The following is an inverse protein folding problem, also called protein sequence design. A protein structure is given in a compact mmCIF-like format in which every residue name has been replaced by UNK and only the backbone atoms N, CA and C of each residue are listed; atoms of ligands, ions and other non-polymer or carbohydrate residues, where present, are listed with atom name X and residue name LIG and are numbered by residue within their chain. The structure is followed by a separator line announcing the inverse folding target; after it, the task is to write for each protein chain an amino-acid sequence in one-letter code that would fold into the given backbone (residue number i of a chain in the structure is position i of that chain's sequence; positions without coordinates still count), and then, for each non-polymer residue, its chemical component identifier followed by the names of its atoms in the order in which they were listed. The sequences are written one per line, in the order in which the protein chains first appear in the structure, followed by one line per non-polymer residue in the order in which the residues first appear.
data_IF_831789994102
#
_entry.id   IF_831789994102
#
_cell.length_a   1.000
_cell.length_b   1.000
_cell.length_c   1.000
_cell.angle_alpha   90.00
_cell.angle_beta   90.00
_cell.angle_gamma   90.00
#
_symmetry.space_group_name_H-M   'P 1'
#
loop_
_entity.id
_entity.type
_entity.pdbx_description
1 polymer ?
#
# COMPACT_ATOMS: atom_id res chain seq x y z
N UNK A 1 35.89 22.76 15.46
CA UNK A 1 34.72 22.53 14.74
C UNK A 1 33.61 23.56 14.90
N UNK A 2 33.69 24.29 14.01
CA UNK A 2 32.49 25.40 13.42
C UNK A 2 31.75 25.19 12.94
N UNK A 3 30.46 24.63 14.03
CA UNK A 3 29.23 24.22 13.33
C UNK A 3 28.23 25.63 12.87
N UNK A 4 28.00 25.59 11.01
CA UNK A 4 27.11 26.62 11.21
C UNK A 4 25.76 26.17 10.74
N UNK A 5 25.00 26.38 11.74
CA UNK A 5 23.34 26.65 11.99
C UNK A 5 22.73 27.15 11.06
N UNK A 6 22.06 27.02 9.80
CA UNK A 6 21.43 27.43 9.20
C UNK A 6 20.10 27.32 9.70
N UNK A 7 19.13 28.06 10.26
CA UNK A 7 17.90 28.41 10.60
C UNK A 7 17.01 28.00 9.49
N UNK A 8 15.95 26.97 8.79
CA UNK A 8 14.94 27.22 7.78
C UNK A 8 13.68 27.59 8.94
N UNK A 9 12.59 27.69 7.92
CA UNK A 9 11.42 28.31 7.79
C UNK A 9 10.74 27.55 8.95
N UNK A 10 9.88 27.85 10.29
CA UNK A 10 9.12 26.74 10.37
C UNK A 10 8.34 26.33 9.66
N UNK A 11 7.74 26.89 8.66
CA UNK A 11 6.33 26.53 7.65
C UNK A 11 7.08 26.21 6.66
N UNK A 12 6.55 24.56 5.89
CA UNK A 12 6.92 24.36 4.69
C UNK A 12 5.74 23.74 3.91
N UNK A 13 5.72 23.99 2.48
CA UNK A 13 4.54 23.73 1.42
C UNK A 13 5.71 22.47 0.97
N UNK A 14 4.51 21.14 0.81
CA UNK A 14 5.31 20.69 0.06
C UNK A 14 4.54 20.32 -1.25
N UNK A 15 4.88 20.22 -2.78
CA UNK A 15 3.93 19.85 -4.05
C UNK A 15 4.33 18.78 -4.41
N UNK A 16 3.59 18.26 -4.98
CA UNK A 16 4.03 16.82 -5.84
C UNK A 16 2.56 16.26 -6.43
N UNK A 17 3.32 14.73 -6.89
CA UNK A 17 2.18 14.31 -7.77
C UNK A 17 2.27 13.01 -8.77
N UNK A 18 1.73 12.39 -9.50
CA UNK A 18 1.79 11.70 -10.69
C UNK A 18 0.98 11.98 -11.71
N UNK A 19 1.47 12.14 -13.26
CA UNK A 19 0.35 11.99 -14.17
C UNK A 19 0.66 10.58 -15.20
N UNK A 20 0.04 9.91 -15.27
CA UNK A 20 0.13 9.18 -15.77
C UNK A 20 -0.93 8.96 -17.09
N UNK A 21 -0.65 7.71 -18.02
CA UNK A 21 -1.47 7.09 -19.33
C UNK A 21 -2.36 6.24 -18.93
N UNK A 22 -1.87 5.79 -17.62
CA UNK A 22 -3.31 4.90 -17.01
C UNK A 22 -4.16 6.19 -16.16
N UNK A 23 -5.25 5.30 -15.40
CA UNK A 23 -6.28 6.40 -14.64
C UNK A 23 -5.52 6.71 -12.89
N UNK A 24 -3.89 6.65 -13.24
CA UNK A 24 -3.27 6.49 -11.83
C UNK A 24 -2.63 8.21 -11.51
N UNK A 25 -3.53 8.74 -12.05
CA UNK A 25 -3.23 10.54 -11.86
C UNK A 25 -3.31 10.87 -10.49
N UNK A 26 -2.49 11.60 -9.87
CA UNK A 26 -2.31 12.05 -8.15
C UNK A 26 -2.18 13.53 -8.14
N UNK A 27 -2.90 14.63 -7.30
CA UNK A 27 -2.09 15.55 -6.91
C UNK A 27 -1.54 15.40 -5.48
N UNK A 28 -0.71 16.23 -4.80
CA UNK A 28 -0.26 15.96 -3.65
C UNK A 28 -0.06 17.76 -3.31
N UNK A 29 -0.59 17.48 -2.25
CA UNK A 29 -0.12 18.85 -1.47
C UNK A 29 0.10 18.59 0.28
N UNK A 30 1.25 19.06 0.46
CA UNK A 30 1.40 18.72 1.80
C UNK A 30 1.75 20.39 2.52
N UNK A 31 1.35 20.56 3.94
CA UNK A 31 1.64 21.61 4.72
C UNK A 31 2.14 21.36 5.91
N UNK A 32 3.44 21.52 6.26
CA UNK A 32 4.24 21.48 7.57
C UNK A 32 4.89 22.52 8.40
N UNK A 33 4.52 22.36 9.69
CA UNK A 33 5.18 23.49 10.88
C UNK A 33 6.04 22.55 11.47
N UNK A 34 6.80 22.88 11.72
CA UNK A 34 8.09 22.37 12.68
C UNK A 34 8.95 23.67 13.88
N UNK A 35 9.31 22.65 14.95
CA UNK A 35 9.56 23.53 15.77
C UNK A 35 10.88 23.35 16.42
N UNK A 36 11.39 23.70 16.48
CA UNK A 36 13.17 22.70 16.92
C UNK A 36 13.45 23.91 18.38
N UNK A 37 12.75 23.15 19.38
CA UNK A 37 13.64 23.80 20.56
C UNK A 37 14.49 22.83 21.23
N UNK A 38 14.46 22.81 22.65
CA UNK A 38 14.97 21.70 23.86
C UNK A 38 14.08 20.20 23.04
N UNK A 39 13.05 20.34 22.03
CA UNK A 39 12.74 18.90 21.88
C UNK A 39 11.73 19.42 20.19
N UNK A 40 11.71 18.83 19.32
CA UNK A 40 11.31 18.83 18.02
C UNK A 40 10.21 18.66 18.02
N UNK A 41 9.11 19.33 17.46
CA UNK A 41 7.50 19.13 17.12
C UNK A 41 7.64 19.38 15.90
N UNK A 42 6.62 18.29 15.26
CA UNK A 42 6.07 18.33 13.91
C UNK A 42 4.83 18.21 13.88
N UNK A 43 4.23 19.46 13.04
CA UNK A 43 2.65 19.04 12.15
C UNK A 43 2.49 19.07 10.71
N UNK A 44 2.12 18.03 10.66
CA UNK A 44 2.08 18.00 8.99
C UNK A 44 0.72 17.68 8.51
N UNK A 45 0.24 18.57 7.55
CA UNK A 45 -1.14 17.77 6.98
C UNK A 45 -1.11 18.07 5.22
N UNK A 46 -1.09 16.67 5.10
CA UNK A 46 -0.83 16.00 3.77
C UNK A 46 -2.58 15.56 2.82
N UNK A 47 -2.38 16.23 1.84
CA UNK A 47 -3.88 15.76 1.02
C UNK A 47 -3.09 15.12 -0.32
N UNK A 48 -3.91 14.75 -1.09
CA UNK A 48 -3.90 13.59 -1.83
C UNK A 48 -5.29 13.67 -2.93
N UNK A 49 -5.15 13.88 -4.01
CA UNK A 49 -6.40 13.76 -5.13
C UNK A 49 -6.01 13.16 -5.87
N UNK A 50 -6.86 12.01 -6.06
CA UNK A 50 -6.36 11.61 -7.80
C UNK A 50 -8.36 10.59 -8.08
N UNK A 51 -7.89 9.85 -9.39
CA UNK A 51 -9.06 9.35 -9.78
C UNK A 51 -8.67 7.85 -8.83
N UNK A 52 -8.09 6.93 -8.57
CA UNK A 52 -7.77 6.08 -7.86
C UNK A 52 -7.72 6.19 -6.56
N UNK A 53 -6.70 6.94 -6.20
CA UNK A 53 -6.74 7.03 -4.61
C UNK A 53 -6.89 8.94 -4.49
N UNK A 54 -7.37 8.97 -2.75
CA UNK A 54 -7.85 9.88 -2.59
C UNK A 54 -7.37 10.28 -0.85
N UNK A 55 -6.23 10.97 -0.02
CA UNK A 55 -6.53 10.67 0.97
C UNK A 55 -6.15 12.38 1.28
N UNK A 56 -6.45 12.41 2.91
CA UNK A 56 -6.38 13.42 3.97
C UNK A 56 -5.41 12.96 4.90
N UNK A 57 -4.04 13.73 5.29
CA UNK A 57 -3.49 12.62 6.51
C UNK A 57 -3.39 13.92 7.58
N UNK A 58 -3.52 14.18 8.75
CA UNK A 58 -3.22 14.77 9.65
C UNK A 58 -1.57 14.53 10.70
N UNK A 59 -0.36 14.50 10.65
CA UNK A 59 0.15 14.03 11.88
C UNK A 59 0.76 14.86 13.08
N UNK A 60 0.24 14.53 13.76
CA UNK A 60 1.58 15.57 15.07
C UNK A 60 2.57 14.66 15.66
N UNK A 61 4.26 15.39 15.66
CA UNK A 61 5.02 14.28 16.24
C UNK A 61 5.40 15.47 16.82
N UNK A 62 6.40 14.42 18.23
CA UNK A 62 7.51 15.08 19.09
C UNK A 62 8.14 14.10 19.38
N UNK A 63 9.44 14.94 19.05
CA UNK A 63 10.31 14.09 19.30
C UNK A 63 11.30 14.50 20.50
N UNK A 64 11.67 13.72 21.67
CA UNK A 64 12.24 13.31 22.82
C UNK A 64 14.02 13.46 23.21
N UNK A 65 14.43 14.22 23.17
CA UNK A 65 16.30 13.79 23.27
C UNK A 65 16.66 13.33 24.60
N UNK A 66 15.64 12.15 25.12
CA UNK A 66 16.13 11.69 26.63
C UNK A 66 16.95 10.38 26.71
N UNK A 67 17.39 10.02 27.53
CA UNK A 67 18.44 8.80 27.08
C UNK A 67 18.79 7.99 26.36
N UNK A 68 17.21 7.37 25.79
CA UNK A 68 16.79 6.95 24.60
C UNK A 68 16.12 7.90 24.11
N UNK A 69 16.55 8.42 22.71
CA UNK A 69 15.87 9.49 21.83
C UNK A 69 14.42 8.24 21.64
N UNK A 70 13.35 9.28 21.99
CA UNK A 70 11.89 8.54 21.90
C UNK A 70 11.13 9.19 20.89
N UNK A 71 10.17 8.99 19.81
CA UNK A 71 9.11 9.91 18.90
C UNK A 71 8.09 9.47 19.21
N UNK A 72 7.21 10.18 19.52
CA UNK A 72 5.41 10.32 19.33
C UNK A 72 4.93 10.88 18.56
N UNK A 73 4.18 10.22 17.49
CA UNK A 73 3.55 10.45 16.87
C UNK A 73 2.06 10.54 16.88
N UNK A 74 1.00 11.32 16.27
CA UNK A 74 -0.45 11.00 16.26
C UNK A 74 -0.58 11.46 14.81
N UNK A 75 -1.32 10.53 14.14
CA UNK A 75 -1.57 10.03 12.78
C UNK A 75 -3.28 10.18 13.24
N UNK A 76 -4.12 11.01 12.00
CA UNK A 76 -5.57 10.69 12.07
C UNK A 76 -5.40 10.71 10.49
N UNK A 77 -6.30 9.97 9.84
CA UNK A 77 -6.35 9.46 8.10
C UNK A 77 -7.78 9.64 7.93
N UNK A 78 -7.97 9.47 6.75
CA UNK A 78 -8.74 9.52 5.57
C UNK A 78 -8.46 9.28 4.36
N UNK A 79 -8.58 8.03 3.71
CA UNK A 79 -8.53 7.62 2.62
C UNK A 79 -9.83 6.62 1.71
N UNK A 80 -9.36 7.17 0.04
CA UNK A 80 -10.59 6.34 -0.14
C UNK A 80 -9.57 5.64 -1.51
N UNK A 81 -9.83 3.91 -1.55
CA UNK A 81 -9.42 3.62 -2.93
C UNK A 81 -10.54 3.33 -3.89
N UNK A 82 -10.57 3.12 -5.09
CA UNK A 82 -11.47 3.79 -5.96
C UNK A 82 -11.16 2.55 -7.20
N UNK A 83 -11.81 1.59 -7.23
CA UNK A 83 -10.98 0.45 -8.42
C UNK A 83 -12.20 0.34 -9.71
N UNK A 84 -11.52 0.42 -10.47
CA UNK A 84 -12.36 0.64 -12.05
C UNK A 84 -12.06 -0.89 -13.28
N UNK A 85 -12.80 -1.33 -13.32
CA UNK A 85 -12.98 -2.49 -14.57
C UNK A 85 -12.13 -2.75 -15.46
N UNK A 86 -11.49 -1.73 -16.17
CA UNK A 86 -10.91 -0.98 -16.93
C UNK A 86 -9.93 0.03 -17.09
N UNK A 87 -8.93 0.02 -17.08
CA UNK A 87 -7.97 1.42 -17.54
C UNK A 87 -7.14 1.18 -18.82
N UNK A 88 -7.81 1.68 -20.16
CA UNK A 88 -7.40 1.87 -21.12
C UNK A 88 -6.67 2.94 -21.67
N UNK A 89 -5.73 2.75 -22.04
CA UNK A 89 -4.70 3.65 -22.45
C UNK A 89 -5.60 5.13 -22.89
N UNK A 90 -5.45 6.21 -22.69
CA UNK A 90 -6.34 7.09 -23.38
C UNK A 90 -8.01 7.39 -22.96
N UNK A 91 -8.67 6.29 -22.63
CA UNK A 91 -10.07 6.24 -22.46
C UNK A 91 -10.38 6.95 -21.28
N UNK A 92 -11.71 7.60 -21.47
CA UNK A 92 -12.58 8.20 -20.37
C UNK A 92 -13.19 6.96 -19.62
N UNK A 93 -12.87 7.04 -18.03
CA UNK A 93 -14.10 6.04 -17.91
C UNK A 93 -15.37 6.49 -17.66
N UNK A 94 -16.95 5.82 -18.47
CA UNK A 94 -17.71 6.53 -17.92
C UNK A 94 -18.59 5.88 -17.10
N UNK A 95 -18.28 4.72 -16.64
CA UNK A 95 -18.34 3.92 -15.86
C UNK A 95 -18.17 3.90 -14.10
N UNK A 96 -18.84 4.10 -13.08
CA UNK A 96 -18.32 3.98 -11.75
C UNK A 96 -17.64 2.66 -11.05
N UNK A 97 -16.71 3.47 -10.33
CA UNK A 97 -15.74 1.98 -9.68
C UNK A 97 -16.85 0.64 -8.95
N UNK A 98 -15.79 0.09 -9.94
CA UNK A 98 -16.92 -1.28 -9.33
C UNK A 98 -16.79 -1.97 -8.08
N UNK A 99 -15.53 -1.11 -6.92
CA UNK A 99 -15.37 -1.59 -5.95
C UNK A 99 -14.58 -0.29 -5.20
N UNK A 100 -15.31 0.36 -4.37
CA UNK A 100 -14.56 1.16 -3.36
C UNK A 100 -14.31 0.72 -2.12
N UNK A 101 -12.90 1.35 -1.18
CA UNK A 101 -12.64 1.05 0.07
C UNK A 101 -12.12 2.54 0.58
N UNK A 102 -13.01 2.67 1.78
CA UNK A 102 -12.95 3.78 2.76
C UNK A 102 -11.86 3.38 3.34
N UNK A 103 -10.91 4.11 4.21
CA UNK A 103 -10.41 4.27 5.41
C UNK A 103 -10.05 5.04 6.34
N UNK A 104 -10.62 5.01 7.82
CA UNK A 104 -10.96 5.96 8.68
C UNK A 104 -9.89 5.49 10.24
N UNK A 105 -8.73 6.39 10.46
CA UNK A 105 -8.43 5.97 11.81
C UNK A 105 -7.51 6.92 12.18
N UNK A 106 -7.27 6.64 13.69
CA UNK A 106 -6.21 7.25 14.26
C UNK A 106 -5.55 6.77 15.28
N UNK A 107 -4.20 6.71 15.12
CA UNK A 107 -3.45 6.17 15.43
C UNK A 107 -2.16 6.56 16.09
N UNK A 108 -1.90 6.32 17.58
CA UNK A 108 -0.89 6.57 18.56
C UNK A 108 0.28 5.78 18.27
N UNK A 109 1.63 6.23 18.14
CA UNK A 109 2.67 5.43 17.34
C UNK A 109 3.73 6.23 18.41
N UNK A 110 4.95 4.97 19.25
CA UNK A 110 6.15 5.41 19.70
C UNK A 110 7.25 4.96 19.41
N UNK A 111 7.71 5.40 18.91
CA UNK A 111 9.06 4.83 18.04
C UNK A 111 10.72 5.26 18.94
N UNK A 112 11.28 4.35 18.90
CA UNK A 112 12.66 3.81 19.35
C UNK A 112 14.09 3.71 19.11
N UNK A 113 15.07 4.27 18.89
CA UNK A 113 16.01 3.27 17.94
C UNK A 113 16.48 2.04 18.66
N UNK A 114 16.68 1.39 17.49
CA UNK A 114 16.37 0.08 17.75
C UNK A 114 18.05 -0.76 17.57
N UNK A 115 18.66 0.12 16.54
CA UNK A 115 19.94 -0.18 15.66
C UNK A 115 20.50 1.06 15.26
N UNK A 116 21.59 1.20 14.71
CA UNK A 116 22.07 2.33 14.00
C UNK A 116 21.26 2.83 12.52
N UNK A 117 20.58 2.01 12.26
CA UNK A 117 19.77 2.37 10.86
C UNK A 117 18.39 2.10 10.94
N UNK A 118 18.07 1.37 12.63
CA UNK A 118 16.83 0.51 12.68
C UNK A 118 16.27 1.68 13.73
N UNK A 119 14.58 1.46 13.99
CA UNK A 119 13.81 1.54 14.91
C UNK A 119 12.66 0.39 15.21
N UNK A 120 12.86 0.41 16.40
CA UNK A 120 11.10 -0.30 16.79
C UNK A 120 9.82 0.41 17.03
N UNK A 121 8.71 0.47 16.42
CA UNK A 121 7.73 0.63 16.94
C UNK A 121 6.96 0.18 17.14
N UNK A 122 5.80 1.06 18.47
CA UNK A 122 4.89 0.02 19.50
C UNK A 122 3.41 1.14 18.54
N UNK A 123 2.50 0.97 18.45
CA UNK A 123 1.30 1.87 17.79
C UNK A 123 -0.12 0.72 18.41
N UNK A 124 -1.22 2.02 19.01
CA UNK A 124 -2.58 1.65 18.83
C UNK A 124 -3.35 2.27 18.25
N UNK A 125 -4.42 1.88 17.91
CA UNK A 125 -5.23 2.94 16.91
C UNK A 125 -6.50 2.47 16.87
N UNK A 126 -7.68 3.09 16.27
CA UNK A 126 -9.39 2.78 16.12
C UNK A 126 -9.24 3.55 14.56
N UNK A 127 -9.84 2.54 13.67
CA UNK A 127 -9.79 2.21 12.96
C UNK A 127 -11.32 1.93 11.97
N UNK A 128 -12.16 2.80 11.09
CA UNK A 128 -13.36 1.94 10.23
C UNK A 128 -13.20 1.76 9.10
N UNK A 129 -13.00 0.85 8.32
CA UNK A 129 -12.73 0.20 6.98
C UNK A 129 -13.76 0.37 6.27
N UNK A 130 -14.63 0.27 5.51
CA UNK A 130 -16.07 0.45 4.28
C UNK A 130 -15.37 -0.03 3.46
N UNK A 131 -15.80 -0.98 2.99
CA UNK A 131 -15.89 -1.10 1.05
C UNK A 131 -17.23 -1.54 0.74
N UNK A 132 -17.41 -0.94 -0.57
CA UNK A 132 -18.37 -1.05 -1.34
C UNK A 132 -18.06 -2.06 -2.56
N UNK A 133 -18.68 -2.70 -3.08
CA UNK A 133 -18.66 -3.89 -3.92
C UNK A 133 -19.75 -4.39 -4.42
N UNK A 134 -19.54 -4.97 -5.71
CA UNK A 134 -20.34 -5.72 -6.59
C UNK A 134 -19.75 -7.39 -6.60
N UNK A 135 -20.57 -7.73 -6.59
CA UNK A 135 -20.38 -9.73 -6.07
C UNK A 135 -20.21 -10.30 -7.97
N UNK A 136 -21.68 -10.11 -8.87
CA UNK A 136 -20.84 -10.07 -10.18
C UNK A 136 -20.18 -9.42 -10.79
N UNK A 137 -19.54 -10.05 -12.46
CA UNK A 137 -18.82 -9.32 -12.89
C UNK A 137 -19.47 -8.61 -14.20
N UNK A 138 -20.70 -8.61 -13.87
CA UNK A 138 -21.84 -8.11 -14.72
C UNK A 138 -22.48 -7.27 -13.75
N UNK A 139 -22.51 -6.00 -14.26
CA UNK A 139 -22.82 -4.99 -13.51
C UNK A 139 -23.86 -4.05 -14.24
N UNK A 140 -25.28 -3.86 -13.84
CA UNK A 140 -26.16 -2.88 -14.69
C UNK A 140 -26.00 -1.91 -13.23
N UNK A 141 -25.55 -0.94 -13.26
CA UNK A 141 -24.95 0.41 -12.80
C UNK A 141 -26.52 1.29 -12.60
N UNK A 142 -27.43 1.21 -13.34
CA UNK A 142 -28.81 1.93 -13.19
C UNK A 142 -29.79 0.90 -12.59
N UNK A 143 -29.63 -0.08 -12.02
CA UNK A 143 -30.59 -1.28 -11.28
C UNK A 143 -29.31 -1.78 -10.03
N UNK A 144 -28.73 -2.15 -10.22
CA UNK A 144 -27.84 -2.90 -9.05
C UNK A 144 -27.11 -1.77 -8.19
N UNK A 145 -27.19 -2.41 -6.88
CA UNK A 145 -26.92 -1.73 -5.65
C UNK A 145 -25.40 -2.29 -5.09
N UNK A 146 -24.66 -1.46 -4.57
CA UNK A 146 -23.10 -2.11 -4.20
C UNK A 146 -23.64 -2.79 -2.94
N UNK A 147 -23.27 -3.82 -2.51
CA UNK A 147 -23.21 -4.44 -0.97
C UNK A 147 -22.16 -3.61 -0.11
N UNK A 148 -22.39 -3.68 1.13
CA UNK A 148 -21.17 -3.03 1.78
C UNK A 148 -21.27 -3.88 3.22
N UNK A 149 -19.60 -3.83 2.97
CA UNK A 149 -19.15 -4.39 4.35
C UNK A 149 -18.15 -3.17 4.88
N UNK A 150 -18.52 -2.85 6.49
CA UNK A 150 -17.76 -2.11 7.86
C UNK A 150 -17.26 -2.52 8.36
N UNK A 151 -16.40 -2.49 9.09
CA UNK A 151 -14.92 -3.54 10.15
C UNK A 151 -15.19 -2.24 11.05
N UNK A 152 -15.24 -2.22 12.19
CA UNK A 152 -15.15 -1.35 13.15
C UNK A 152 -13.74 -1.84 13.82
N UNK A 153 -12.88 -1.35 14.25
CA UNK A 153 -11.46 -2.17 14.36
C UNK A 153 -10.66 -1.26 15.47
N UNK A 154 -10.52 -2.11 16.85
CA UNK A 154 -9.33 -1.45 17.34
C UNK A 154 -8.26 -2.90 16.99
N UNK A 155 -6.99 -1.12 17.10
CA UNK A 155 -5.76 -2.45 16.26
C UNK A 155 -4.44 -1.93 17.41
N UNK A 156 -3.49 -3.10 17.45
CA UNK A 156 -2.64 -2.86 18.29
C UNK A 156 -1.01 -3.39 17.35
N UNK A 157 0.28 -2.69 17.40
CA UNK A 157 1.14 -3.32 16.57
C UNK A 157 2.60 -3.11 16.99
N UNK A 158 3.21 -4.36 16.63
CA UNK A 158 4.97 -3.78 17.68
C UNK A 158 5.74 -4.09 15.83
N UNK A 159 6.23 -2.90 15.76
CA UNK A 159 7.17 -3.08 14.13
C UNK A 159 8.58 -2.85 14.43
N UNK A 160 9.49 -3.34 13.33
CA UNK A 160 11.03 -3.10 13.04
C UNK A 160 10.75 -2.60 11.31
N UNK A 161 11.91 -1.23 11.99
CA UNK A 161 11.83 -1.04 10.17
C UNK A 161 13.38 -0.46 10.42
N UNK A 162 14.15 -0.34 9.31
CA UNK A 162 15.33 -0.45 8.53
C UNK A 162 15.44 0.27 7.54
N UNK A 163 15.98 1.28 6.93
CA UNK A 163 16.07 1.98 5.30
C UNK A 163 17.49 2.79 5.29
N UNK A 164 18.04 2.18 4.43
CA UNK A 164 19.41 2.79 4.13
C UNK A 164 19.34 3.27 2.62
N UNK A 165 18.32 3.42 1.48
CA UNK A 165 17.99 3.43 0.24
C UNK A 165 18.03 4.95 0.31
N UNK A 166 18.79 5.11 -0.89
CA UNK A 166 19.63 6.17 -1.78
C UNK A 166 18.30 6.63 -2.31
N UNK A 167 16.61 6.48 -2.78
CA UNK A 167 15.60 7.29 -3.30
C UNK A 167 14.55 6.19 -2.80
N UNK A 168 13.34 7.08 -2.70
CA UNK A 168 12.34 6.71 -2.58
C UNK A 168 11.19 5.73 -3.35
N UNK A 169 11.43 6.36 -4.56
CA UNK A 169 11.32 5.32 -5.82
C UNK A 169 12.37 4.94 -6.94
N UNK A 170 12.01 3.70 -7.34
CA UNK A 170 13.69 3.40 -8.25
C UNK A 170 14.51 3.37 -7.29
N UNK A 171 14.95 3.05 -6.45
CA UNK A 171 16.26 2.67 -5.68
C UNK A 171 17.02 2.02 -6.22
N UNK A 172 18.55 2.50 -6.05
CA UNK A 172 19.64 1.42 -6.91
C UNK A 172 20.67 1.15 -5.98
N UNK A 173 20.65 1.61 -4.66
CA UNK A 173 21.59 1.53 -3.48
C UNK A 173 20.43 1.27 -1.76
N UNK A 174 21.37 0.68 -1.17
CA UNK A 174 20.70 0.54 -0.23
C UNK A 174 19.76 -1.03 0.65
N UNK A 175 19.13 -0.55 1.65
CA UNK A 175 17.98 -1.62 1.69
C UNK A 175 17.15 -1.03 2.55
N UNK A 176 15.80 -1.94 2.59
CA UNK A 176 14.46 -1.63 3.38
C UNK A 176 14.32 -2.84 3.56
N UNK A 177 13.88 -2.83 4.98
CA UNK A 177 13.56 -4.04 6.20
C UNK A 177 12.35 -3.36 7.13
N UNK A 178 11.19 -4.52 6.97
CA UNK A 178 9.84 -4.12 7.97
C UNK A 178 9.86 -5.55 8.14
N UNK A 179 9.53 -5.75 9.68
CA UNK A 179 8.87 -6.95 10.55
C UNK A 179 8.27 -6.14 10.81
N UNK A 180 6.27 -6.52 11.13
CA UNK A 180 5.43 -6.03 11.48
C UNK A 180 4.66 -7.06 12.35
N UNK A 181 4.26 -7.16 13.65
CA UNK A 181 2.85 -8.03 14.35
C UNK A 181 1.95 -7.14 14.90
N UNK A 182 0.96 -7.53 14.14
CA UNK A 182 -0.44 -7.10 14.70
C UNK A 182 -1.46 -7.33 15.10
N UNK A 183 -2.13 -7.17 16.08
CA UNK A 183 -3.44 -7.56 16.83
C UNK A 183 -4.67 -6.75 16.52
N UNK A 184 -5.83 -7.30 16.17
CA UNK A 184 -6.83 -6.50 15.71
C UNK A 184 -8.19 -7.30 16.22
N UNK A 185 -9.00 -6.27 17.09
CA UNK A 185 -10.28 -6.97 17.76
C UNK A 185 -11.61 -5.90 17.57
N UNK A 186 -12.71 -5.88 16.90
CA UNK A 186 -14.06 -5.32 16.52
C UNK A 186 -14.89 -5.88 15.90
N UNK A 187 -15.67 -5.24 15.09
CA UNK A 187 -16.75 -6.09 14.35
C UNK A 187 -17.01 -5.66 12.82
N UNK A 188 -17.33 -6.33 12.35
CA UNK A 188 -17.78 -6.28 10.83
C UNK A 188 -19.33 -6.25 10.57
N UNK A 189 -20.31 -5.38 9.81
CA UNK A 189 -21.30 -5.38 9.42
C UNK A 189 -21.31 -5.45 8.38
N UNK A 190 -22.47 -6.73 7.74
CA UNK A 190 -22.44 -6.39 6.18
C UNK A 190 -23.73 -5.96 6.00
N UNK A 191 -24.03 -5.49 5.17
CA UNK A 191 -24.93 -4.84 4.20
C UNK A 191 -24.88 -4.97 2.74
N UNK A 192 -26.41 -6.28 2.47
CA UNK A 192 -26.08 -6.59 1.15
C UNK A 192 -27.01 -5.30 0.29
N UNK A 193 -26.24 -5.43 -0.91
CA UNK A 193 -27.16 -3.77 -2.24
C UNK A 193 -28.15 -4.08 -2.40
N UNK A 194 -28.82 -5.23 -2.87
CA UNK A 194 -30.00 -5.87 -3.40
C UNK A 194 -30.74 -6.88 -2.48
N UNK A 195 -31.26 -6.74 -1.46
CA UNK A 195 -31.71 -7.43 -0.58
C UNK A 195 -32.74 -8.58 -1.18
N UNK A 196 -32.82 -9.81 -1.02
CA UNK A 196 -33.43 -11.09 -1.12
C UNK A 196 -33.87 -11.58 0.04
N UNK A 197 -35.06 -12.60 0.28
CA UNK A 197 -35.57 -13.05 1.02
C UNK A 197 -34.34 -13.37 2.13
N UNK A 198 -33.50 -14.10 1.43
CA UNK A 198 -32.00 -14.67 1.98
C UNK A 198 -31.14 -13.92 2.41
N UNK A 199 -30.67 -12.61 1.25
CA UNK A 199 -29.85 -11.85 2.37
C UNK A 199 -29.86 -11.28 3.28
N UNK A 200 -29.62 -10.96 4.36
CA UNK A 200 -29.87 -9.98 5.62
C UNK A 200 -29.05 -9.59 5.75
N UNK A 201 -28.88 -8.50 6.81
CA UNK A 201 -27.68 -7.43 7.59
C UNK A 201 -27.28 -8.59 8.72
N UNK A 202 -25.40 -9.04 8.09
CA UNK A 202 -25.10 -9.53 9.78
C UNK A 202 -24.47 -8.43 10.62
N UNK A 203 -23.92 -9.08 11.60
CA UNK A 203 -23.34 -8.16 12.62
C UNK A 203 -22.19 -9.49 12.97
N UNK A 204 -20.48 -9.39 12.92
CA UNK A 204 -20.02 -10.65 13.28
C UNK A 204 -18.77 -9.86 14.25
N UNK A 205 -18.27 -10.67 15.05
CA UNK A 205 -17.02 -10.36 15.72
C UNK A 205 -15.48 -10.65 15.00
N UNK A 206 -15.00 -10.08 14.36
CA UNK A 206 -13.52 -10.10 14.01
C UNK A 206 -12.20 -10.22 14.59
N UNK A 207 -11.37 -11.25 15.24
CA UNK A 207 -10.54 -10.99 16.05
C UNK A 207 -9.39 -11.75 15.02
N UNK A 208 -8.21 -10.92 14.89
CA UNK A 208 -6.88 -11.65 14.57
C UNK A 208 -5.40 -11.19 14.34
N UNK A 209 -4.60 -11.93 14.53
CA UNK A 209 -3.13 -11.47 14.25
C UNK A 209 -2.80 -11.39 12.91
N UNK A 210 -2.13 -10.72 12.43
CA UNK A 210 -1.12 -10.28 11.76
C UNK A 210 0.61 -10.33 11.51
N UNK A 211 1.00 -10.78 11.30
CA UNK A 211 2.80 -11.01 10.60
C UNK A 211 3.04 -10.71 9.61
N UNK A 212 3.71 -9.49 9.13
CA UNK A 212 4.34 -9.24 7.94
C UNK A 212 5.99 -8.86 7.78
N UNK A 213 6.53 -9.51 7.02
CA UNK A 213 7.90 -9.26 6.95
C UNK A 213 8.27 -8.96 5.34
N UNK A 214 9.24 -7.75 5.26
CA UNK A 214 9.29 -7.39 3.72
C UNK A 214 10.46 -6.31 3.88
N UNK A 215 11.43 -7.54 3.10
CA UNK A 215 12.54 -7.00 3.38
C UNK A 215 13.05 -6.94 1.08
N UNK A 216 13.66 -5.50 0.90
CA UNK A 216 14.36 -5.65 -0.19
C UNK A 216 15.84 -4.74 -0.40
N UNK A 217 16.83 -5.08 -1.02
CA UNK A 217 18.00 -4.94 -1.17
C UNK A 217 18.84 -4.71 -2.28
N UNK A 218 19.35 -3.64 -2.51
CA UNK A 218 20.35 -3.32 -3.67
C UNK A 218 21.79 -3.64 -3.80
N UNK A 219 22.45 -4.73 -4.68
CA UNK A 219 23.91 -4.64 -4.33
C UNK A 219 24.15 -3.99 -5.54
N UNK A 220 25.35 -3.58 -5.46
CA UNK A 220 26.26 -2.96 -6.49
C UNK A 220 26.97 -3.50 -6.84
N UNK A 221 27.07 -4.46 -8.29
CA UNK A 221 28.04 -5.45 -9.03
C UNK A 221 29.19 -5.32 -9.61
N UNK A 222 29.01 -3.58 -10.37
CA UNK A 222 29.85 -2.96 -10.83
C UNK A 222 29.47 -1.39 -11.13
N UNK A 223 30.06 -0.47 -11.50
CA UNK A 223 29.59 1.02 -11.87
C UNK A 223 28.33 0.87 -12.83
N UNK A 224 27.88 0.40 -13.30
CA UNK A 224 26.32 -0.11 -14.40
C UNK A 224 25.70 -0.77 -14.38
N UNK A 225 25.92 -1.40 -13.36
CA UNK A 225 25.03 -3.15 -12.89
C UNK A 225 24.63 -3.06 -11.63
N UNK A 226 23.37 -2.91 -11.12
CA UNK A 226 23.00 -3.33 -9.43
C UNK A 226 22.27 -4.25 -9.61
N UNK A 227 22.35 -5.60 -8.70
CA UNK A 227 21.11 -6.26 -8.68
C UNK A 227 20.78 -5.68 -7.49
N UNK A 228 19.14 -5.94 -7.47
CA UNK A 228 17.84 -5.83 -6.38
C UNK A 228 18.02 -7.49 -6.14
N UNK A 229 16.89 -7.21 -5.15
CA UNK A 229 16.27 -8.50 -5.10
C UNK A 229 15.48 -8.21 -4.04
N UNK A 230 14.15 -8.90 -3.44
CA UNK A 230 13.08 -8.48 -2.47
C UNK A 230 12.54 -9.75 -1.86
N UNK A 231 12.17 -9.85 -0.83
CA UNK A 231 11.23 -10.96 -0.05
C UNK A 231 10.29 -10.65 0.57
N UNK A 232 8.71 -11.32 0.71
CA UNK A 232 7.84 -10.74 1.68
C UNK A 232 7.40 -12.17 1.68
N UNK A 233 7.09 -11.94 3.52
CA UNK A 233 5.82 -12.58 3.57
C UNK A 233 4.63 -11.95 4.14
N UNK A 234 3.47 -13.14 4.32
CA UNK A 234 2.63 -12.60 5.00
C UNK A 234 1.63 -14.01 5.92
N UNK A 235 1.43 -13.63 7.27
CA UNK A 235 0.18 -14.45 7.81
C UNK A 235 -0.44 -13.73 8.43
N UNK A 236 -1.78 -14.02 8.32
CA UNK A 236 -2.73 -13.62 9.25
C UNK A 236 -4.00 -14.67 9.19
N UNK A 237 -4.49 -14.46 10.65
CA UNK A 237 -5.59 -15.25 11.21
C UNK A 237 -6.73 -14.93 10.53
N UNK A 238 -7.22 -13.94 9.69
CA UNK A 238 -8.21 -13.08 9.85
C UNK A 238 -9.17 -14.15 9.18
N UNK A 239 -10.67 -14.72 9.65
CA UNK A 239 -11.75 -15.24 8.83
C UNK A 239 -11.90 -14.83 7.86
N UNK A 240 -13.03 -15.28 7.26
CA UNK A 240 -13.71 -15.31 5.99
C UNK A 240 -14.72 -13.76 6.31
N UNK A 241 -15.23 -13.02 5.55
CA UNK A 241 -15.77 -12.07 5.34
C UNK A 241 -17.36 -12.59 4.86
N UNK A 242 -18.47 -11.78 4.64
CA UNK A 242 -19.89 -12.19 4.63
C UNK A 242 -19.44 -13.15 3.27
N UNK A 243 -18.80 -12.33 2.19
CA UNK A 243 -18.80 -13.43 1.19
C UNK A 243 -17.53 -13.32 0.55
N UNK A 244 -17.33 -14.20 -0.83
CA UNK A 244 -16.05 -14.15 -1.37
C UNK A 244 -15.46 -12.75 -1.54
N UNK A 245 -16.07 -12.14 -2.23
CA UNK A 245 -15.61 -10.43 -2.75
C UNK A 245 -15.24 -9.85 -1.49
N UNK A 246 -15.87 -9.65 -0.29
CA UNK A 246 -15.71 -9.27 0.91
C UNK A 246 -14.00 -9.30 1.49
N UNK A 247 -14.20 -10.73 1.21
CA UNK A 247 -12.63 -11.33 1.84
C UNK A 247 -11.41 -11.26 0.86
N UNK A 248 -11.68 -11.17 -0.07
CA UNK A 248 -10.43 -10.81 -1.21
C UNK A 248 -10.27 -9.27 -1.07
N UNK A 249 -11.35 -8.39 -0.99
CA UNK A 249 -11.21 -7.20 -0.58
C UNK A 249 -10.50 -7.17 0.77
N UNK A 250 -10.71 -7.55 1.56
CA UNK A 250 -9.83 -7.34 3.03
C UNK A 250 -8.20 -8.36 3.02
N UNK A 251 -8.12 -9.55 2.10
CA UNK A 251 -7.09 -10.18 2.12
C UNK A 251 -5.97 -9.37 1.49
N UNK A 252 -5.07 -9.11 2.36
CA UNK A 252 -3.65 -8.59 1.87
C UNK A 252 -3.08 -8.73 0.30
N UNK A 253 -2.38 -7.62 -0.15
CA UNK A 253 -2.18 -7.60 -1.80
C UNK A 253 -0.85 -7.82 -1.67
N UNK A 254 -0.20 -8.44 -2.77
CA UNK A 254 1.22 -8.23 -3.13
C UNK A 254 1.41 -7.75 -3.97
N UNK A 255 1.84 -6.51 -3.70
CA UNK A 255 2.01 -5.13 -5.20
C UNK A 255 3.59 -4.34 -4.91
N UNK A 256 4.04 -5.27 -5.67
CA UNK A 256 5.82 -4.70 -5.50
C UNK A 256 6.14 -3.62 -6.52
N UNK A 257 5.73 -3.41 -7.38
CA UNK A 257 6.24 -1.83 -8.24
C UNK A 257 5.19 -0.73 -7.54
N UNK A 258 5.64 0.21 -8.07
CA UNK A 258 4.53 1.70 -7.75
C UNK A 258 3.23 1.80 -8.76
N UNK A 259 3.90 0.54 -9.74
CA UNK A 259 2.09 0.86 -10.78
C UNK A 259 1.15 -0.19 -10.87
N UNK A 260 1.58 -1.47 -9.79
CA UNK A 260 1.07 -2.40 -9.13
C UNK A 260 -0.05 -1.82 -8.36
N UNK A 261 0.45 -1.14 -7.23
CA UNK A 261 -0.19 -0.37 -5.64
C UNK A 261 -1.52 0.07 -6.27
N UNK A 262 -1.79 0.77 -7.09
CA UNK A 262 -3.22 1.06 -8.00
C UNK A 262 -4.09 0.24 -8.17
N UNK A 263 -3.86 -1.08 -8.69
CA UNK A 263 -4.67 -2.18 -9.44
C UNK A 263 -4.65 -2.80 -8.54
N UNK A 264 -6.58 -2.96 -8.80
CA UNK A 264 -7.11 -4.54 -7.79
C UNK A 264 -7.15 -5.23 -8.88
N UNK A 265 -5.87 -6.65 -7.95
CA UNK A 265 -5.53 -7.94 -8.70
C UNK A 265 -6.02 -9.08 -7.40
N UNK A 266 -7.19 -9.60 -7.67
CA UNK A 266 -7.67 -10.89 -7.14
C UNK A 266 -6.60 -11.64 -7.29
N UNK A 267 -5.45 -11.76 -8.07
CA UNK A 267 -5.06 -13.26 -8.17
C UNK A 267 -3.42 -12.91 -6.78
N UNK A 268 -3.49 -11.79 -6.64
CA UNK A 268 -2.45 -11.66 -5.80
C UNK A 268 -2.88 -11.35 -4.52
N UNK A 269 -3.71 -11.75 -3.86
CA UNK A 269 -4.51 -11.54 -2.91
C UNK A 269 -4.42 -12.77 -2.08
N UNK A 270 -4.11 -12.72 -0.80
CA UNK A 270 -4.06 -13.82 0.14
C UNK A 270 -4.22 -13.43 1.56
N UNK A 271 -4.28 -14.11 2.58
CA UNK A 271 -4.21 -13.88 4.19
C UNK A 271 -2.82 -15.13 4.67
N UNK A 272 -2.32 -15.85 3.78
CA UNK A 272 -0.77 -16.08 3.93
C UNK A 272 -0.07 -16.46 2.74
N UNK A 273 1.04 -15.78 2.53
CA UNK A 273 1.83 -16.15 1.31
C UNK A 273 3.08 -15.80 1.87
N UNK A 274 3.77 -16.12 0.35
CA UNK A 274 5.46 -16.09 0.42
C UNK A 274 5.65 -15.59 -0.93
N UNK A 275 6.53 -14.38 -1.42
CA UNK A 275 6.69 -13.78 -2.41
C UNK A 275 7.90 -13.02 -2.39
N UNK A 276 8.92 -13.70 -3.65
CA UNK A 276 9.78 -13.08 -3.74
C UNK A 276 10.48 -12.51 -5.46
N UNK A 277 11.35 -11.55 -5.41
CA UNK A 277 11.61 -11.02 -6.68
C UNK A 277 12.89 -10.72 -6.73
N UNK A 278 13.36 -10.51 -8.46
CA UNK A 278 14.92 -10.22 -8.34
C UNK A 278 14.36 -8.97 -9.59
N UNK A 279 15.45 -7.78 -9.88
CA UNK A 279 15.93 -7.04 -9.82
C UNK A 279 17.04 -6.31 -10.75
N UNK A 280 17.31 -6.88 -11.52
CA UNK A 280 18.29 -6.71 -12.33
C UNK A 280 18.18 -5.14 -12.63
N UNK A 281 19.22 -3.97 -12.95
CA UNK A 281 18.81 -2.64 -13.11
C UNK A 281 20.71 -2.28 -13.96
N UNK A 282 20.44 -1.77 -14.64
CA UNK A 282 21.32 -1.08 -14.97
C UNK A 282 21.02 0.64 -15.39
N UNK A 283 22.41 0.94 -14.57
CA UNK A 283 22.48 2.62 -14.23
C UNK A 283 23.34 3.12 -15.46
N UNK A 284 22.82 3.79 -16.03
CA UNK A 284 23.49 4.56 -17.79
C UNK A 284 24.25 5.33 -17.12
N UNK A 285 23.60 6.26 -16.29
CA UNK A 285 24.13 7.80 -15.46
C UNK A 285 23.32 7.96 -14.51
N UNK A 286 23.44 8.93 -13.77
CA UNK A 286 22.79 9.17 -12.37
C UNK A 286 21.30 9.81 -12.78
N UNK A 287 20.80 9.83 -13.78
CA UNK A 287 19.58 10.32 -14.23
C UNK A 287 19.13 8.98 -15.11
N UNK A 288 19.50 8.11 -15.61
CA UNK A 288 19.16 7.22 -16.93
C UNK A 288 19.48 5.77 -15.88
N UNK A 289 18.23 4.95 -15.89
CA UNK A 289 18.44 3.53 -15.67
C UNK A 289 17.55 2.50 -16.64
N UNK A 290 17.70 1.21 -16.68
CA UNK A 290 16.53 0.08 -17.08
C UNK A 290 16.70 -0.78 -16.40
N UNK A 291 15.44 -1.04 -16.26
CA UNK A 291 15.16 -2.18 -14.72
C UNK A 291 14.52 -3.23 -15.36
N UNK A 292 14.54 -4.50 -15.08
CA UNK A 292 14.05 -5.58 -15.33
C UNK A 292 13.66 -6.12 -14.21
N UNK A 293 12.07 -6.58 -14.07
CA UNK A 293 11.86 -7.04 -12.59
C UNK A 293 11.07 -8.18 -12.39
N UNK A 294 11.32 -9.46 -12.24
CA UNK A 294 10.60 -10.33 -12.15
C UNK A 294 10.11 -11.09 -10.75
N UNK A 295 9.13 -10.80 -10.29
CA UNK A 295 7.97 -11.52 -8.61
C UNK A 295 7.69 -12.80 -9.38
N UNK A 296 7.62 -13.33 -8.50
CA UNK A 296 6.91 -14.87 -8.18
C UNK A 296 5.87 -14.33 -6.50
N UNK A 297 4.52 -14.77 -6.62
CA UNK A 297 3.62 -15.24 -5.57
C UNK A 297 3.21 -16.50 -5.49
N UNK A 298 3.27 -16.78 -3.88
CA UNK A 298 2.88 -18.30 -3.55
C UNK A 298 1.87 -17.95 -2.20
N UNK A 299 0.71 -18.28 -2.41
CA UNK A 299 -0.54 -18.05 -1.28
C UNK A 299 0.29 -19.83 -1.02
N UNK A 300 -0.16 -19.48 0.59
CA UNK A 300 -0.22 -20.49 1.18
C UNK A 300 -1.16 -21.58 1.06
N UNK A 301 -2.40 -20.77 1.44
CA UNK A 301 -3.74 -21.44 0.86
C UNK A 301 -4.47 -20.54 0.12
N UNK A 302 -4.66 -20.82 -1.06
CA UNK A 302 -5.38 -19.71 -1.85
C UNK A 302 -6.83 -19.92 -1.47
N UNK A 303 -7.85 -18.25 -1.61
CA UNK A 303 -9.14 -18.25 -1.14
C UNK A 303 -9.14 -18.75 -2.48
N UNK A 304 -10.52 -19.83 -2.54
CA UNK A 304 -11.62 -19.85 -3.42
C UNK A 304 -13.14 -19.96 -3.26
N UNK A 305 -13.69 -19.44 -4.37
CA UNK A 305 -15.58 -19.21 -4.45
C UNK A 305 -16.15 -20.62 -4.67
N UNK A 306 -17.26 -20.84 -3.62
CA UNK A 306 -17.77 -21.84 -3.84
C UNK A 306 -19.03 -21.53 -4.27
N UNK A 307 -19.93 -22.64 -4.51
CA UNK A 307 -21.20 -22.18 -5.34
C UNK A 307 -22.25 -21.26 -4.97
N UNK A 308 -21.88 -21.23 -3.26
CA UNK A 308 -22.84 -20.13 -2.83
C UNK A 308 -22.22 -18.57 -2.55
N UNK A 309 -21.50 -18.36 -3.08
CA UNK A 309 -20.46 -17.21 -2.98
C UNK A 309 -19.17 -16.68 -1.94
N UNK A 310 -19.22 -18.11 -1.09
CA UNK A 310 -18.61 -18.11 0.30
C UNK A 310 -17.17 -18.33 0.03
N UNK A 311 -16.16 -17.87 0.69
CA UNK A 311 -15.06 -18.08 0.33
C UNK A 311 -14.85 -19.24 1.29
N UNK A 312 -13.15 -19.82 0.76
CA UNK A 312 -12.98 -21.08 1.41
C UNK A 312 -11.20 -21.28 1.03
N UNK A 313 -10.71 -22.08 1.87
CA UNK A 313 -9.29 -22.41 1.56
C UNK A 313 -9.20 -23.36 0.57
N UNK A 314 -8.16 -23.07 -0.55
CA UNK A 314 -8.16 -24.31 -1.19
C UNK A 314 -6.69 -24.88 -0.69
N UNK A 315 -6.19 -25.84 -1.96
CA UNK A 315 -5.07 -26.81 -1.08
C UNK A 315 -3.84 -25.93 -0.79
N UNK A 316 -3.06 -26.60 0.12
CA UNK A 316 -1.78 -26.02 -0.11
C UNK A 316 -1.07 -25.68 -1.25
N UNK A 317 -0.05 -24.24 -1.34
CA UNK A 317 0.95 -23.76 -2.66
C UNK A 317 0.45 -24.58 -3.71
N UNK A 318 -1.32 -24.98 -3.86
CA UNK A 318 -1.84 -25.10 -5.00
C UNK A 318 -1.75 -23.98 -6.34
N UNK A 319 -1.34 -22.49 -6.01
CA UNK A 319 -0.74 -21.82 -6.77
C UNK A 319 -0.03 -20.64 -7.33
N UNK A 320 0.61 -20.45 -8.44
CA UNK A 320 1.35 -19.88 -8.01
C UNK A 320 1.28 -18.90 -9.40
N UNK A 321 1.58 -17.57 -8.98
CA UNK A 321 1.78 -16.45 -9.80
C UNK A 321 2.77 -15.47 -10.12
N UNK A 322 2.79 -14.83 -11.09
CA UNK A 322 4.46 -14.06 -11.44
C UNK A 322 3.73 -12.31 -11.83
N UNK A 323 4.30 -11.81 -11.57
CA UNK A 323 4.73 -10.18 -12.29
C UNK A 323 5.62 -10.32 -13.29
N UNK A 324 5.83 -9.70 -14.35
CA UNK A 324 7.06 -8.96 -14.62
C UNK A 324 6.85 -7.99 -15.19
N UNK A 325 7.94 -6.88 -15.11
CA UNK A 325 7.91 -5.39 -15.82
C UNK A 325 9.40 -4.88 -16.28
N UNK A 326 9.27 -4.35 -16.95
CA UNK A 326 10.42 -3.66 -17.69
C UNK A 326 9.89 -2.25 -17.51
N UNK A 327 11.27 -1.33 -17.21
CA UNK A 327 11.06 -0.03 -17.02
C UNK A 327 12.74 0.63 -17.72
N UNK A 328 12.12 1.84 -18.26
CA UNK A 328 13.41 2.98 -18.22
C UNK A 328 12.72 3.98 -17.74
N UNK A 329 13.85 4.29 -16.65
CA UNK A 329 13.46 5.28 -15.81
C UNK A 329 14.34 6.43 -16.24
N UNK A 330 13.62 7.78 -15.83
CA UNK A 330 14.69 9.00 -16.24
C UNK A 330 14.21 10.02 -14.67
N UNK A 331 15.11 9.50 -13.69
CA UNK A 331 15.55 10.56 -12.31
C UNK A 331 15.60 12.27 -13.14
N UNK A 332 14.64 12.94 -12.45
CA UNK A 332 14.35 14.41 -12.26
C UNK A 332 14.62 14.96 -10.30
N UNK A 333 14.96 15.86 -10.13
CA UNK A 333 15.04 16.56 -8.63
C UNK A 333 13.38 16.67 -8.24
N UNK A 334 12.48 16.88 -9.46
CA UNK A 334 11.57 16.92 -9.15
C UNK A 334 10.35 15.67 -8.93
N UNK A 335 10.88 14.66 -9.46
CA UNK A 335 10.16 13.45 -9.90
C UNK A 335 11.05 12.23 -10.71
N UNK A 336 9.93 11.38 -11.13
CA UNK A 336 10.99 10.46 -12.44
C UNK A 336 9.65 10.25 -13.54
N UNK A 337 10.61 10.40 -14.63
CA UNK A 337 9.71 9.64 -15.90
C UNK A 337 10.09 8.15 -15.90
N UNK A 338 8.86 7.56 -15.97
CA UNK A 338 8.64 6.11 -16.40
C UNK A 338 8.12 5.65 -17.38
N UNK A 339 8.80 5.12 -18.23
CA UNK A 339 8.18 4.44 -19.33
C UNK A 339 8.10 2.67 -18.53
N UNK A 340 7.09 1.77 -18.89
CA UNK A 340 6.81 0.94 -18.41
C UNK A 340 5.82 -0.36 -19.20
N UNK A 341 6.43 -1.43 -19.05
CA UNK A 341 6.03 -2.99 -19.74
C UNK A 341 5.66 -3.66 -19.19
N UNK A 342 4.42 -4.02 -18.26
CA UNK A 342 4.22 -5.19 -17.42
C UNK A 342 3.36 -6.24 -17.61
N UNK A 343 3.51 -7.40 -17.26
CA UNK A 343 2.67 -8.26 -17.33
C UNK A 343 2.41 -8.94 -16.39
N UNK A 344 1.11 -9.69 -15.85
CA UNK A 344 0.68 -10.53 -14.93
C UNK A 344 0.53 -11.84 -15.18
N UNK A 345 0.54 -13.11 -14.42
CA UNK A 345 0.33 -14.62 -14.95
C UNK A 345 -1.52 -14.16 -15.08
N UNK A 346 -2.37 -13.63 -14.02
CA UNK A 346 -3.46 -14.08 -13.85
C UNK A 346 -4.00 -12.81 -13.18
N UNK A 347 -5.65 -12.37 -13.32
CA UNK A 347 -6.63 -13.11 -13.93
C UNK A 347 -7.27 -13.25 -15.47
N UNK A 348 -5.99 -11.99 -16.59
CA UNK A 348 -5.77 -12.49 -17.87
C UNK A 348 -4.69 -12.16 -18.11
N UNK A 349 -3.77 -13.07 -19.18
CA UNK A 349 -2.32 -12.68 -19.14
C UNK A 349 -2.33 -11.39 -20.27
N UNK A 350 -2.62 -10.11 -19.94
CA UNK A 350 -2.49 -9.20 -20.33
C UNK A 350 -1.03 -8.68 -20.35
N UNK A 351 -0.28 -7.95 -21.18
CA UNK A 351 0.16 -7.00 -21.51
C UNK A 351 -0.18 -5.37 -21.31
N UNK A 352 0.47 -4.60 -20.23
CA UNK A 352 0.00 -3.24 -20.02
C UNK A 352 1.54 -2.57 -20.39
N UNK A 353 1.33 -1.40 -20.75
CA UNK A 353 1.74 -0.36 -21.14
C UNK A 353 1.49 0.74 -20.64
N UNK A 354 2.86 1.64 -20.25
CA UNK A 354 2.42 3.36 -19.57
C UNK A 354 3.38 3.76 -19.32
N UNK A 355 3.22 5.12 -19.22
CA UNK A 355 4.31 6.37 -19.15
C UNK A 355 3.70 6.83 -17.79
N UNK A 356 4.45 7.19 -16.83
CA UNK A 356 4.37 7.70 -15.83
C UNK A 356 5.33 9.58 -15.28
N UNK A 357 4.81 10.56 -14.90
CA UNK A 357 5.78 11.42 -14.38
C UNK A 357 5.20 11.88 -13.16
N UNK A 358 6.47 11.73 -12.53
CA UNK A 358 6.03 12.04 -11.17
C UNK A 358 6.67 11.02 -10.19
N UNK A 359 5.94 11.25 -8.92
CA UNK A 359 6.11 10.33 -7.75
C UNK A 359 4.78 9.95 -7.38
N UNK A 360 4.27 8.30 -7.41
CA UNK A 360 3.00 7.86 -6.79
C UNK A 360 3.35 7.71 -5.28
N UNK A 361 2.09 8.95 -4.19
CA UNK A 361 2.86 8.64 -3.19
C UNK A 361 1.59 7.87 -2.21
N UNK A 362 1.89 7.49 -0.90
CA UNK A 362 0.88 6.44 -0.52
C UNK A 362 1.21 7.13 1.02
N UNK A 363 0.12 7.42 1.74
CA UNK A 363 0.31 7.49 3.51
C UNK A 363 0.04 6.13 4.02
N UNK A 364 0.09 6.81 5.87
CA UNK A 364 -0.02 5.61 6.07
C UNK A 364 -1.31 4.95 6.09
N UNK A 365 -1.41 3.26 6.41
CA UNK A 365 -2.45 2.78 6.30
C UNK A 365 -2.88 2.26 8.04
N UNK A 366 -4.13 1.85 8.20
CA UNK A 366 -4.77 1.46 9.32
C UNK A 366 -3.86 -0.42 9.37
N UNK A 367 -3.79 -1.21 8.86
CA UNK A 367 -3.79 -2.27 8.34
C UNK A 367 -2.49 -2.01 7.33
N UNK A 368 -1.32 -2.79 8.22
CA UNK A 368 0.28 -2.42 7.11
C UNK A 368 0.39 -3.92 6.84
#
# INVERSE_FOLDING_TARGET
LHLKVKMEDNFSVRMGGSVSTTSSNQIYLGLGYQDLNYYSKEITLDGQIGKVYNNAQLMAKIDLPTRIPTSYRLIASLSTFDYYKKDKLFSKNDKPSFNSKDERFVKLMVALPFLANKRAEISIGYGKLQDNYFQSSVINFDKDRSDRSTYNLLGGAIGFYGSTLNARQYATKGYFEKLVAQVFSGKEKFIPGNPTETSVTTKERQSWLQISYMKYAYHTMSPKFTLGWMAEMLYSSKNFSENYTATMLQAADFSPTPHSKLMYNEAFRANQFLAAGIKPIFVFNDMFQFRSEFYGFVPIFPIKKNALNKAYYGKAFSRFEYIGEISVICQLPFGAISAYVNHYSSPKKEWNVGLTLGWQLFNYRFIE
#
